data_IF_996686632785
#
_entry.id   IF_996686632785
#
_cell.length_a   1.000
_cell.length_b   1.000
_cell.length_c   1.000
_cell.angle_alpha   90.00
_cell.angle_beta   90.00
_cell.angle_gamma   90.00
#
_symmetry.space_group_name_H-M   'P 1'
#
loop_
_entity.id
_entity.type
_entity.pdbx_description
1 polymer ?
#
# COMPACT_ATOMS: atom_id res chain seq x y z
N UNK A 1 56.33 11.62 32.26
CA UNK A 1 54.98 12.20 32.69
C UNK A 1 53.85 12.35 31.36
N UNK A 2 54.80 13.44 30.78
CA UNK A 2 54.17 14.39 29.34
C UNK A 2 54.02 13.16 28.27
N UNK A 3 55.00 11.87 28.43
CA UNK A 3 54.90 11.19 27.26
C UNK A 3 53.75 10.37 27.41
N UNK A 4 53.54 9.51 28.45
CA UNK A 4 52.22 8.93 29.39
C UNK A 4 51.02 9.06 28.71
N UNK A 5 50.45 10.76 29.13
CA UNK A 5 49.62 11.96 29.04
C UNK A 5 49.10 11.77 27.49
N UNK A 6 50.77 12.13 26.53
CA UNK A 6 50.17 12.90 25.45
C UNK A 6 49.81 11.08 24.56
N UNK A 7 50.22 10.12 24.85
CA UNK A 7 49.64 8.84 23.94
C UNK A 7 48.35 8.73 24.71
N UNK A 8 47.86 8.95 25.62
CA UNK A 8 46.24 8.27 26.60
C UNK A 8 45.59 9.52 25.48
N UNK A 9 45.40 10.93 25.56
CA UNK A 9 45.27 11.85 24.48
C UNK A 9 44.97 11.30 23.00
N UNK A 10 46.01 10.71 22.66
CA UNK A 10 46.00 10.66 20.90
C UNK A 10 45.08 9.32 20.75
N UNK A 11 44.84 8.19 22.22
CA UNK A 11 43.94 7.01 22.24
C UNK A 11 42.79 7.56 22.16
N UNK A 12 42.64 8.72 23.04
CA UNK A 12 41.02 8.97 22.85
C UNK A 12 40.47 9.56 21.96
N UNK A 13 40.95 10.74 21.18
CA UNK A 13 40.97 10.97 19.68
C UNK A 13 40.77 10.04 18.71
N UNK A 14 41.34 9.25 18.90
CA UNK A 14 41.40 8.13 17.62
C UNK A 14 40.40 7.23 18.09
N UNK A 15 39.77 6.83 19.30
CA UNK A 15 38.60 6.13 19.80
C UNK A 15 37.21 7.01 19.31
N UNK A 16 37.62 8.51 19.89
CA UNK A 16 36.35 9.03 19.68
C UNK A 16 36.33 9.57 18.50
N UNK A 17 37.00 9.67 17.25
CA UNK A 17 36.97 9.74 15.87
C UNK A 17 36.19 8.54 15.38
N UNK A 18 36.82 7.15 15.79
CA UNK A 18 36.55 5.93 15.26
C UNK A 18 34.51 5.96 15.99
N UNK A 19 34.34 6.24 17.22
CA UNK A 19 33.06 6.33 17.54
C UNK A 19 31.94 7.49 16.71
N UNK A 20 32.54 8.61 15.91
CA UNK A 20 31.90 9.43 15.65
C UNK A 20 31.59 8.92 14.12
N UNK A 21 32.39 8.57 13.37
CA UNK A 21 31.92 8.02 12.05
C UNK A 21 31.24 6.61 12.08
N UNK A 22 31.49 5.95 13.54
CA UNK A 22 30.54 5.01 13.33
C UNK A 22 29.11 5.42 13.41
N UNK A 23 28.86 6.24 14.38
CA UNK A 23 27.37 6.80 14.19
C UNK A 23 27.49 7.14 13.45
N UNK A 24 27.87 8.41 12.08
CA UNK A 24 27.36 8.41 10.90
C UNK A 24 26.73 7.63 9.99
N UNK A 25 27.77 6.14 10.04
CA UNK A 25 27.08 5.21 9.38
C UNK A 25 25.69 4.67 9.59
N UNK A 26 25.86 4.49 11.20
CA UNK A 26 24.41 4.09 11.60
C UNK A 26 23.37 5.40 11.33
N UNK A 27 23.45 6.15 11.41
CA UNK A 27 22.36 7.54 11.25
C UNK A 27 22.05 7.50 9.88
N UNK A 28 22.34 7.12 8.50
CA UNK A 28 22.74 7.21 7.55
C UNK A 28 21.65 5.71 6.98
N UNK A 29 22.06 4.92 7.84
CA UNK A 29 21.39 3.17 7.46
C UNK A 29 19.52 3.56 8.17
N UNK A 30 19.96 4.08 9.47
CA UNK A 30 18.77 4.45 9.64
C UNK A 30 17.71 5.57 9.30
N UNK A 31 18.44 6.64 8.67
CA UNK A 31 17.65 7.45 7.71
C UNK A 31 17.03 6.49 6.43
N UNK A 32 17.77 5.72 5.98
CA UNK A 32 17.85 5.27 4.34
C UNK A 32 16.22 4.25 5.00
N UNK A 33 16.32 3.30 6.36
CA UNK A 33 15.42 2.53 6.69
C UNK A 33 13.89 3.44 6.96
N UNK A 34 14.13 4.26 7.30
CA UNK A 34 12.83 4.91 8.17
C UNK A 34 12.21 5.73 6.84
N UNK A 35 13.23 6.14 5.69
CA UNK A 35 12.65 6.26 4.10
C UNK A 35 11.62 5.46 3.22
N UNK A 36 12.59 4.00 3.66
CA UNK A 36 11.79 2.94 2.73
C UNK A 36 10.72 2.59 4.12
N UNK A 37 10.73 2.60 5.27
CA UNK A 37 9.43 2.33 5.55
C UNK A 37 8.44 3.47 5.83
N UNK A 38 8.72 4.42 5.61
CA UNK A 38 7.69 5.28 5.58
C UNK A 38 6.95 5.22 4.33
N UNK A 39 7.77 5.03 3.12
CA UNK A 39 7.54 4.80 1.60
C UNK A 39 6.28 3.59 1.49
N UNK A 40 6.98 2.04 2.09
CA UNK A 40 5.58 1.57 2.11
C UNK A 40 4.65 1.18 2.61
N UNK A 41 4.67 2.39 4.11
CA UNK A 41 3.35 2.69 4.92
C UNK A 41 2.55 3.41 4.05
N UNK A 42 3.30 4.42 3.53
CA UNK A 42 2.20 5.45 2.50
C UNK A 42 1.48 4.62 1.68
N UNK A 43 2.59 3.80 0.57
CA UNK A 43 1.87 3.31 -0.48
C UNK A 43 0.51 1.93 -0.06
N UNK A 44 0.80 1.30 1.42
CA UNK A 44 -0.06 0.41 2.09
C UNK A 44 -1.57 1.28 2.05
N UNK A 45 -0.90 2.03 2.95
CA UNK A 45 -2.55 3.09 2.79
C UNK A 45 -3.41 3.75 1.79
N UNK A 46 -2.68 3.93 0.91
CA UNK A 46 -2.83 4.42 -0.36
C UNK A 46 -3.53 2.93 -0.74
N UNK A 47 -2.98 2.25 -0.76
CA UNK A 47 -3.95 0.80 -1.63
C UNK A 47 -5.01 0.41 -1.30
N UNK A 48 -4.67 0.69 0.40
CA UNK A 48 -6.26 0.19 1.30
C UNK A 48 -7.26 1.71 1.03
N UNK A 49 -7.17 2.97 0.73
CA UNK A 49 -8.03 3.80 0.69
C UNK A 49 -8.44 3.32 -0.77
N UNK A 50 -7.71 3.03 -1.47
CA UNK A 50 -8.34 2.85 -3.14
C UNK A 50 -9.12 1.85 -3.06
N UNK A 51 -9.08 0.37 -2.69
CA UNK A 51 -10.01 -0.38 -2.23
C UNK A 51 -11.00 -0.29 -1.96
N UNK A 52 -11.11 0.56 -0.69
CA UNK A 52 -12.48 0.78 0.10
C UNK A 52 -13.24 1.65 -0.56
N UNK A 53 -12.65 3.01 -1.42
CA UNK A 53 -13.01 3.95 -2.32
C UNK A 53 -14.01 3.38 -3.09
N UNK A 54 -12.93 1.89 -3.68
CA UNK A 54 -13.76 1.68 -5.29
C UNK A 54 -14.93 0.60 -4.51
N UNK A 55 -15.17 0.18 -3.54
CA UNK A 55 -15.92 -0.41 -3.25
C UNK A 55 -17.01 0.20 -2.59
N UNK A 56 -17.38 1.45 -2.22
CA UNK A 56 -18.17 2.21 -1.73
C UNK A 56 -19.07 2.80 -3.30
N UNK A 57 -18.12 3.67 -4.32
CA UNK A 57 -18.14 3.87 -5.39
C UNK A 57 -19.57 2.36 -6.23
N UNK A 58 -19.03 1.12 -6.21
CA UNK A 58 -19.45 0.35 -6.47
C UNK A 58 -21.13 0.04 -6.31
N UNK A 59 -20.74 0.38 -4.54
CA UNK A 59 -22.51 0.06 -4.16
C UNK A 59 -22.50 1.12 -4.27
N UNK A 60 -22.46 2.39 -4.89
CA UNK A 60 -22.99 3.19 -4.91
C UNK A 60 -24.11 2.76 -5.87
N UNK A 61 -22.76 2.94 -7.43
CA UNK A 61 -23.46 2.72 -8.44
C UNK A 61 -24.05 1.46 -8.73
N UNK A 62 -24.39 0.24 -8.25
CA UNK A 62 -25.32 -0.77 -8.10
C UNK A 62 -26.52 -0.59 -7.63
N UNK A 63 -26.59 0.56 -6.41
CA UNK A 63 -27.57 0.76 -5.82
C UNK A 63 -28.26 1.82 -6.51
N UNK A 64 -27.71 2.92 -6.82
CA UNK A 64 -28.23 3.96 -7.97
C UNK A 64 -30.06 3.71 -8.44
N UNK A 65 -30.81 4.24 -8.43
CA UNK A 65 -31.69 4.07 -9.00
C UNK A 65 -31.54 4.53 -10.98
N UNK A 66 -30.98 5.44 -11.38
CA UNK A 66 -30.30 5.92 -12.74
C UNK A 66 -29.23 5.40 -13.13
N UNK A 67 -29.14 4.86 -14.63
CA UNK A 67 -27.90 4.32 -14.88
C UNK A 67 -27.09 5.33 -15.51
N UNK A 68 -27.62 6.65 -15.85
CA UNK A 68 -27.36 7.64 -16.05
C UNK A 68 -26.01 7.74 -16.23
N UNK A 69 -25.59 7.74 -14.82
CA UNK A 69 -24.42 8.10 -14.64
C UNK A 69 -23.35 6.83 -14.43
N UNK A 70 -23.51 5.45 -14.68
CA UNK A 70 -22.90 4.10 -14.66
C UNK A 70 -21.31 4.31 -15.67
N UNK A 71 -21.61 4.92 -16.85
CA UNK A 71 -20.56 5.07 -17.44
C UNK A 71 -19.19 5.71 -16.64
N UNK A 72 -19.57 6.94 -16.34
CA UNK A 72 -18.77 7.69 -15.34
C UNK A 72 -18.28 7.02 -14.02
N UNK A 73 -18.76 6.47 -13.04
CA UNK A 73 -18.89 5.55 -12.26
C UNK A 73 -17.85 4.70 -12.11
N UNK A 74 -18.03 3.84 -13.77
CA UNK A 74 -17.45 2.68 -14.37
C UNK A 74 -15.66 3.73 -14.52
N UNK A 75 -15.54 4.79 -15.00
CA UNK A 75 -14.67 5.50 -15.52
C UNK A 75 -13.95 5.61 -14.30
N UNK A 76 -14.40 6.46 -13.26
CA UNK A 76 -13.58 6.41 -12.04
C UNK A 76 -12.96 5.02 -11.24
N UNK A 77 -13.90 4.02 -10.93
CA UNK A 77 -13.71 2.79 -10.71
C UNK A 77 -12.28 2.30 -11.39
N UNK A 78 -12.30 1.95 -12.66
CA UNK A 78 -11.29 2.11 -13.29
C UNK A 78 -10.00 2.73 -13.09
N UNK A 79 -9.79 4.43 -13.07
CA UNK A 79 -8.89 5.46 -12.38
C UNK A 79 -8.48 4.72 -10.81
N UNK A 80 -9.36 4.71 -10.14
CA UNK A 80 -8.80 4.09 -8.61
C UNK A 80 -8.46 3.02 -8.69
N UNK A 81 -8.91 1.88 -9.78
CA UNK A 81 -7.68 0.49 -9.61
C UNK A 81 -6.61 0.60 -10.19
N UNK A 82 -6.32 1.75 -11.12
CA UNK A 82 -4.99 1.77 -11.71
C UNK A 82 -4.32 2.62 -10.06
N UNK A 83 -4.60 2.76 -9.52
CA UNK A 83 -3.95 4.01 -8.33
C UNK A 83 -3.80 2.66 -7.27
N UNK A 84 -4.52 1.66 -6.96
CA UNK A 84 -4.68 0.41 -6.49
C UNK A 84 -3.63 -0.36 -6.64
N UNK A 85 -3.23 -0.63 -8.16
CA UNK A 85 -2.20 -1.75 -8.86
C UNK A 85 -0.84 -0.61 -8.11
N UNK A 86 -0.86 0.31 -8.94
CA UNK A 86 0.62 0.99 -8.41
C UNK A 86 0.91 1.09 -6.85
N UNK A 87 0.07 1.59 -6.01
CA UNK A 87 0.13 1.43 -4.90
C UNK A 87 0.63 -0.19 -4.22
N UNK A 88 0.29 -0.55 -4.63
CA UNK A 88 0.27 -2.49 -4.35
C UNK A 88 1.72 -2.81 -4.71
N UNK A 89 1.92 -2.51 -6.37
CA UNK A 89 3.22 -2.75 -6.44
C UNK A 89 4.40 -2.06 -5.71
N UNK A 90 4.48 -0.76 -5.53
CA UNK A 90 4.96 -0.18 -4.42
C UNK A 90 5.00 -1.28 -3.15
N UNK A 91 4.57 -1.81 -2.59
CA UNK A 91 4.36 -2.29 -1.31
C UNK A 91 4.89 -3.44 -1.85
N UNK A 92 4.68 -4.36 -2.52
CA UNK A 92 5.64 -5.42 -3.49
C UNK A 92 7.00 -5.25 -3.46
N UNK A 93 7.18 -3.81 -4.22
CA UNK A 93 9.03 -4.17 -4.25
C UNK A 93 9.44 -3.77 -2.79
N UNK A 94 8.65 -3.17 -1.83
CA UNK A 94 9.29 -2.51 -0.34
C UNK A 94 9.31 -4.08 0.73
N UNK A 95 8.49 -4.94 0.54
CA UNK A 95 8.44 -6.39 1.35
C UNK A 95 9.62 -6.91 1.63
N UNK A 96 10.49 -7.00 2.45
CA UNK A 96 11.62 -7.94 2.25
C UNK A 96 11.37 -9.44 2.93
N UNK A 97 10.49 -9.11 3.77
CA UNK A 97 9.92 -10.74 4.07
C UNK A 97 9.11 -11.35 3.71
N UNK A 98 9.35 -13.04 4.37
CA UNK A 98 8.15 -14.02 3.09
C UNK A 98 6.76 -13.97 3.87
N UNK A 99 7.04 -13.52 5.20
CA UNK A 99 5.33 -13.10 5.62
C UNK A 99 4.64 -11.86 5.05
N UNK A 100 5.12 -11.28 4.73
CA UNK A 100 4.78 -10.03 3.77
C UNK A 100 4.50 -10.19 2.55
N UNK A 101 5.43 -10.78 1.81
CA UNK A 101 4.80 -11.58 0.31
C UNK A 101 3.60 -12.77 0.60
N UNK A 102 3.32 -13.14 1.57
CA UNK A 102 2.64 -14.12 1.18
C UNK A 102 0.79 -13.17 1.92
N UNK A 103 1.20 -12.10 2.29
CA UNK A 103 -0.33 -11.31 3.10
C UNK A 103 -0.47 -10.56 1.23
N UNK A 104 1.03 -10.01 1.07
CA UNK A 104 0.05 -9.68 -0.70
C UNK A 104 -0.50 -10.27 -1.78
N UNK A 105 0.36 -11.78 -1.70
CA UNK A 105 -0.34 -12.75 -2.33
C UNK A 105 -2.08 -13.16 -1.70
N UNK A 106 -2.08 -13.06 -0.55
CA UNK A 106 -3.64 -13.28 0.05
C UNK A 106 -4.92 -12.31 -0.66
N UNK A 107 -3.95 -10.75 0.21
CA UNK A 107 -4.72 -9.88 -1.09
C UNK A 107 -5.37 -9.88 -2.01
N UNK A 108 -3.92 -10.50 -2.82
CA UNK A 108 -4.28 -10.37 -4.55
C UNK A 108 -5.72 -11.54 -4.82
N UNK A 109 -5.49 -12.52 -4.21
CA UNK A 109 -6.53 -13.31 -4.23
C UNK A 109 -7.58 -13.07 -3.77
N UNK A 110 -7.82 -12.08 -2.74
CA UNK A 110 -9.23 -12.03 -2.05
C UNK A 110 -9.57 -10.74 -3.23
N UNK A 111 -8.78 -10.08 -3.85
CA UNK A 111 -9.20 -9.16 -5.13
C UNK A 111 -9.51 -9.47 -5.86
N UNK A 112 -8.76 -10.90 -6.62
CA UNK A 112 -9.62 -11.08 -7.62
C UNK A 112 -11.03 -11.75 -7.42
N UNK A 113 -11.16 -12.20 -6.47
CA UNK A 113 -12.32 -13.43 -6.00
C UNK A 113 -13.52 -11.64 -5.89
N UNK A 114 -13.19 -10.71 -5.40
CA UNK A 114 -14.17 -9.79 -5.69
C UNK A 114 -14.66 -8.86 -7.00
N UNK A 115 -13.14 -8.74 -8.14
CA UNK A 115 -12.77 -7.77 -9.39
C UNK A 115 -14.35 -8.94 -10.32
N UNK A 116 -13.92 -10.03 -10.61
CA UNK A 116 -14.56 -10.60 -11.92
C UNK A 116 -16.22 -10.74 -11.25
N UNK A 117 -16.94 -11.06 -10.12
CA UNK A 117 -17.97 -10.89 -9.73
C UNK A 117 -18.59 -9.43 -9.45
N UNK A 118 -17.77 -8.32 -9.43
CA UNK A 118 -18.47 -6.64 -9.59
C UNK A 118 -18.21 -6.42 -10.83
N UNK A 119 -17.55 -6.62 -11.64
CA UNK A 119 -17.72 -6.52 -13.46
C UNK A 119 -18.86 -6.71 -13.69
N UNK A 120 -19.16 -8.20 -13.71
CA UNK A 120 -20.32 -8.70 -13.55
C UNK A 120 -22.18 -8.02 -13.88
N UNK A 121 -21.71 -7.83 -12.27
CA UNK A 121 -22.89 -6.94 -11.38
C UNK A 121 -23.23 -5.27 -12.31
N UNK A 122 -21.90 -4.75 -12.57
CA UNK A 122 -22.09 -3.95 -12.97
C UNK A 122 -23.10 -3.52 -14.68
N UNK A 123 -22.71 -4.93 -15.23
CA UNK A 123 -22.97 -5.25 -16.77
C UNK A 123 -24.72 -5.22 -16.59
N UNK A 124 -24.88 -6.42 -15.20
CA UNK A 124 -26.06 -6.68 -15.41
C UNK A 124 -27.13 -5.12 -14.74
N UNK A 125 -26.74 -4.49 -14.09
CA UNK A 125 -27.13 -3.27 -13.90
C UNK A 125 -27.28 -2.32 -14.69
N UNK A 126 -26.29 -2.15 -15.95
CA UNK A 126 -26.49 -1.53 -16.95
C UNK A 126 -27.26 -1.79 -17.74
N UNK A 127 -27.36 -3.78 -18.10
CA UNK A 127 -28.85 -4.01 -18.67
C UNK A 127 -30.02 -3.64 -18.12
N UNK A 128 -30.24 -2.58 -17.14
CA UNK A 128 -31.61 -2.59 -16.38
C UNK A 128 -31.90 -3.82 -15.24
N UNK A 129 -30.91 -4.17 -14.95
CA UNK A 129 -31.42 -5.49 -13.86
C UNK A 129 -31.45 -4.79 -12.38
N UNK A 130 -32.06 -5.10 -11.22
CA UNK A 130 -31.93 -5.00 -10.32
C UNK A 130 -30.90 -6.00 -9.07
N UNK A 131 -29.91 -5.44 -9.07
CA UNK A 131 -28.84 -6.05 -8.51
C UNK A 131 -28.38 -5.96 -7.17
N UNK A 132 -29.69 -5.07 -6.35
CA UNK A 132 -29.48 -5.24 -4.90
C UNK A 132 -29.10 -6.35 -4.09
N UNK A 133 -29.55 -7.51 -4.49
CA UNK A 133 -29.81 -9.11 -3.73
C UNK A 133 -28.81 -9.56 -4.42
N UNK A 134 -27.78 -9.09 -5.39
CA UNK A 134 -26.64 -9.90 -5.71
C UNK A 134 -25.38 -9.04 -5.39
N UNK A 135 -25.59 -8.02 -5.38
CA UNK A 135 -24.45 -7.09 -4.08
C UNK A 135 -24.41 -7.75 -3.03
N UNK A 136 -25.98 -7.65 -2.29
CA UNK A 136 -25.68 -8.28 -0.97
C UNK A 136 -25.13 -9.93 -0.25
N UNK A 137 -25.36 -10.55 -1.68
CA UNK A 137 -25.35 -11.85 -1.35
C UNK A 137 -24.12 -12.98 -2.11
N UNK A 138 -23.87 -11.97 -2.58
CA UNK A 138 -22.58 -12.51 -3.86
C UNK A 138 -21.22 -11.54 -3.75
N UNK A 139 -21.36 -10.39 -3.29
CA UNK A 139 -20.09 -9.48 -3.58
C UNK A 139 -20.16 -8.78 -2.40
N UNK A 140 -20.59 -8.52 -1.09
CA UNK A 140 -20.64 -8.26 -0.28
C UNK A 140 -20.07 -8.87 0.88
N UNK A 141 -18.47 -8.77 1.25
CA UNK A 141 -17.90 -9.51 2.57
C UNK A 141 -18.52 -8.90 3.67
#
# INVERSE_FOLDING_TARGET
MALAFGLVLLITVVIAGLGVWRLQELEKVTQQLTTVDNERLRATMEWRQAIESNWIRTRAAALDSSTDRLTAWQAEIEKTSATATTARKTVEDLIRTDAGRQLVINIDKAREAYRGPRTELLKRKAAGEDVASILENEIAC
#
